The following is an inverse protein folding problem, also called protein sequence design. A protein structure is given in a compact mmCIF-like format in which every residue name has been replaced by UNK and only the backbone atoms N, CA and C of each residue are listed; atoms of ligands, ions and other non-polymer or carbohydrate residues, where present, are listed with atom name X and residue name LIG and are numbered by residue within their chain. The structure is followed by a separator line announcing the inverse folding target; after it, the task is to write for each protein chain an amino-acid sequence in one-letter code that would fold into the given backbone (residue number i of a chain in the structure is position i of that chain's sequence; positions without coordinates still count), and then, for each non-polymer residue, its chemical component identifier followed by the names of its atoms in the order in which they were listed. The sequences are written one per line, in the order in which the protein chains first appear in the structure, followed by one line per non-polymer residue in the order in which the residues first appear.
data_IF_996933026081
#
_entry.id   IF_996933026081
#
_cell.length_a   1.000
_cell.length_b   1.000
_cell.length_c   1.000
_cell.angle_alpha   90.00
_cell.angle_beta   90.00
_cell.angle_gamma   90.00
#
_symmetry.space_group_name_H-M   'P 1'
#
loop_
_entity.id
_entity.type
_entity.pdbx_description
1 polymer ?
#
# COMPACT_ATOMS: atom_id res chain seq x y z
N UNK A 1 -31.76 -1.29 7.53
CA UNK A 1 -31.70 -1.71 6.52
C UNK A 1 -32.48 -1.10 5.25
N UNK A 2 -33.99 -0.67 5.89
CA UNK A 2 -35.03 0.10 5.24
C UNK A 2 -34.91 1.25 4.45
N UNK A 3 -34.07 2.39 4.89
CA UNK A 3 -34.12 3.98 4.49
C UNK A 3 -32.58 3.31 3.45
N UNK A 4 -31.89 2.56 3.17
CA UNK A 4 -31.05 2.97 2.15
C UNK A 4 -31.14 2.39 1.50
N UNK A 5 -31.78 1.18 0.82
CA UNK A 5 -32.87 0.41 0.05
C UNK A 5 -33.79 1.64 -0.56
N UNK A 6 -34.23 2.27 0.23
CA UNK A 6 -35.37 3.30 -0.41
C UNK A 6 -34.29 4.44 -1.57
N UNK A 7 -33.35 5.34 -0.65
CA UNK A 7 -32.50 5.58 -1.28
C UNK A 7 -31.49 5.44 -2.43
N UNK A 8 -31.11 3.98 -2.57
CA UNK A 8 -30.43 3.35 -3.61
C UNK A 8 -31.12 3.28 -4.87
N UNK A 9 -32.82 3.43 -4.88
CA UNK A 9 -33.36 4.30 -6.56
C UNK A 9 -32.99 5.49 -7.03
N UNK A 10 -32.39 6.59 -6.13
CA UNK A 10 -31.51 7.50 -6.64
C UNK A 10 -30.25 7.61 -7.57
N UNK A 11 -29.71 6.56 -6.82
CA UNK A 11 -28.51 6.30 -8.27
C UNK A 11 -28.38 6.69 -9.91
N UNK A 12 -29.52 5.96 -10.14
CA UNK A 12 -28.74 6.96 -11.78
C UNK A 12 -29.36 8.05 -11.71
N UNK A 13 -29.98 8.88 -10.40
CA UNK A 13 -30.41 10.17 -10.90
C UNK A 13 -28.93 11.00 -10.16
N UNK A 14 -28.07 10.20 -9.23
CA UNK A 14 -26.73 10.85 -9.01
C UNK A 14 -25.84 10.41 -9.78
N UNK A 15 -26.10 9.37 -10.44
CA UNK A 15 -24.81 9.25 -11.77
C UNK A 15 -25.12 10.87 -12.71
N UNK A 16 -26.40 10.51 -13.24
CA UNK A 16 -26.70 11.70 -14.03
C UNK A 16 -26.13 12.90 -13.81
N UNK A 17 -26.31 13.38 -12.52
CA UNK A 17 -25.89 14.73 -11.79
C UNK A 17 -24.44 14.48 -12.09
N UNK A 18 -23.21 13.30 -11.83
CA UNK A 18 -22.56 13.71 -11.72
C UNK A 18 -21.79 13.59 -12.65
N UNK A 19 -22.08 13.13 -13.83
CA UNK A 19 -22.21 13.18 -15.66
C UNK A 19 -22.12 14.80 -15.81
N UNK A 20 -23.44 15.20 -15.61
CA UNK A 20 -23.72 16.60 -15.80
C UNK A 20 -22.10 17.71 -15.46
N UNK A 21 -22.06 17.18 -14.13
CA UNK A 21 -20.55 18.06 -13.78
C UNK A 21 -19.39 17.78 -14.45
N UNK A 22 -19.16 16.96 -14.73
CA UNK A 22 -18.46 16.56 -15.70
C UNK A 22 -17.66 16.66 -17.02
N UNK A 23 -19.62 17.22 -17.56
CA UNK A 23 -19.99 17.79 -18.97
C UNK A 23 -19.69 19.39 -18.65
N UNK A 24 -20.46 19.78 -17.94
CA UNK A 24 -19.89 21.15 -17.41
C UNK A 24 -18.63 21.91 -17.95
N UNK A 25 -19.08 23.01 -18.72
CA UNK A 25 -17.65 23.44 -19.12
C UNK A 25 -17.83 24.55 -17.77
N UNK A 26 -17.12 25.55 -17.84
CA UNK A 26 -16.83 26.69 -16.53
C UNK A 26 -17.96 27.32 -16.37
N UNK A 27 -17.95 27.21 -14.70
CA UNK A 27 -18.88 27.93 -13.96
C UNK A 27 -18.29 28.75 -12.91
N UNK A 28 -18.21 30.50 -13.32
CA UNK A 28 -17.83 31.06 -12.11
C UNK A 28 -17.70 31.25 -10.81
N UNK A 29 -19.12 30.22 -10.13
CA UNK A 29 -19.24 30.40 -8.92
C UNK A 29 -18.93 28.84 -8.59
N UNK A 30 -18.52 28.11 -8.90
CA UNK A 30 -18.19 26.97 -8.56
C UNK A 30 -16.98 26.58 -8.80
N UNK A 31 -16.38 27.01 -9.99
CA UNK A 31 -15.09 26.77 -10.32
C UNK A 31 -14.05 26.70 -9.75
N UNK A 32 -13.51 25.94 -8.97
CA UNK A 32 -12.20 25.26 -8.39
C UNK A 32 -11.12 25.01 -9.22
N UNK A 33 -9.97 25.88 -9.61
CA UNK A 33 -8.58 25.74 -11.20
C UNK A 33 -9.20 24.94 -12.18
N UNK A 34 -10.18 25.02 -12.38
CA UNK A 34 -10.68 24.60 -13.96
C UNK A 34 -11.21 23.46 -13.61
N UNK A 35 -11.92 22.72 -12.46
CA UNK A 35 -12.97 21.73 -12.35
C UNK A 35 -14.01 22.15 -11.83
N UNK A 36 -15.19 22.20 -12.17
CA UNK A 36 -16.34 22.36 -11.53
C UNK A 36 -17.14 21.93 -10.56
N UNK A 37 -17.23 22.66 -9.68
CA UNK A 37 -17.55 22.15 -8.03
C UNK A 37 -17.42 20.77 -7.57
N UNK A 38 -15.82 20.55 -7.54
CA UNK A 38 -15.30 19.43 -7.18
C UNK A 38 -15.58 19.69 -5.23
N UNK A 39 -16.04 19.95 -4.69
CA UNK A 39 -16.58 19.43 -3.55
C UNK A 39 -17.70 18.81 -3.58
N UNK A 40 -18.76 19.16 -4.27
CA UNK A 40 -19.93 18.08 -4.72
C UNK A 40 -20.12 16.98 -5.67
N UNK A 41 -18.62 16.90 -6.44
CA UNK A 41 -18.43 16.15 -7.00
C UNK A 41 -18.17 14.61 -5.88
N UNK A 42 -16.84 15.18 -4.83
CA UNK A 42 -16.48 14.22 -3.64
C UNK A 42 -17.50 13.87 -2.93
N UNK A 43 -18.63 14.46 -2.67
CA UNK A 43 -20.12 14.13 -1.89
C UNK A 43 -20.56 13.28 -2.48
N UNK A 44 -20.72 13.52 -3.77
CA UNK A 44 -21.47 12.53 -4.77
C UNK A 44 -20.65 11.58 -5.08
N UNK A 45 -19.53 11.21 -4.97
CA UNK A 45 -18.98 9.95 -5.07
C UNK A 45 -18.74 9.17 -3.67
N UNK A 46 -18.92 10.06 -2.55
CA UNK A 46 -18.86 9.04 -1.10
C UNK A 46 -20.73 8.88 -0.93
N UNK A 47 -21.16 9.62 -1.76
CA UNK A 47 -22.47 9.06 -1.63
C UNK A 47 -22.65 7.65 -2.34
N UNK A 48 -22.72 7.81 -4.03
CA UNK A 48 -22.34 6.83 -4.23
C UNK A 48 -21.71 5.16 -3.69
N UNK A 49 -20.37 5.82 -2.91
CA UNK A 49 -20.18 4.50 -2.30
C UNK A 49 -20.88 3.33 -1.29
N UNK A 50 -21.65 4.11 -0.73
CA UNK A 50 -22.58 4.08 0.53
C UNK A 50 -23.93 3.37 0.11
N UNK A 51 -24.28 3.97 -1.18
CA UNK A 51 -25.26 3.31 -1.76
C UNK A 51 -24.69 2.00 -2.23
N UNK A 52 -23.82 2.05 -3.05
CA UNK A 52 -23.58 1.02 -3.87
C UNK A 52 -23.34 -0.64 -2.95
N UNK A 53 -22.28 -0.33 -1.57
CA UNK A 53 -21.80 -1.49 -1.18
C UNK A 53 -22.73 -2.18 -0.51
N UNK A 54 -22.38 -3.57 -1.03
CA UNK A 54 -23.49 -4.37 -0.90
C UNK A 54 -24.88 -5.08 -1.69
N UNK A 55 -24.70 -4.09 -2.74
CA UNK A 55 -26.01 -3.85 -3.84
C UNK A 55 -25.01 -4.12 -5.11
N UNK A 56 -25.60 -4.73 -5.83
CA UNK A 56 -24.96 -4.89 -6.93
C UNK A 56 -24.93 -4.64 -8.03
N UNK A 57 -26.89 -4.17 -8.13
CA UNK A 57 -27.55 -3.46 -9.01
C UNK A 57 -27.26 -2.29 -8.83
N UNK A 58 -27.30 -1.38 -7.79
CA UNK A 58 -26.21 -0.14 -7.52
C UNK A 58 -25.08 0.10 -7.82
N UNK A 59 -24.00 -0.91 -8.01
CA UNK A 59 -23.26 -0.78 -7.97
C UNK A 59 -22.74 -1.09 -9.74
N UNK A 60 -23.17 -1.75 -10.50
CA UNK A 60 -23.78 -2.14 -12.18
C UNK A 60 -24.47 -0.99 -12.41
N UNK A 61 -25.15 0.38 -12.15
CA UNK A 61 -25.60 1.04 -12.11
C UNK A 61 -24.36 2.57 -12.03
N UNK A 62 -23.88 2.44 -11.39
CA UNK A 62 -22.67 3.53 -11.25
C UNK A 62 -21.00 3.17 -11.59
N UNK A 63 -20.87 1.78 -12.25
CA UNK A 63 -19.29 1.47 -12.95
C UNK A 63 -19.10 2.77 -14.28
N UNK A 64 -20.25 2.89 -15.20
CA UNK A 64 -19.39 3.44 -16.26
C UNK A 64 -19.29 5.22 -15.90
N UNK A 65 -19.98 5.57 -14.53
CA UNK A 65 -19.65 7.33 -14.31
C UNK A 65 -18.50 6.98 -13.53
N UNK A 66 -17.50 5.95 -12.70
CA UNK A 66 -16.78 6.04 -11.87
C UNK A 66 -15.78 5.49 -12.67
N UNK A 67 -15.64 4.94 -13.80
CA UNK A 67 -14.81 5.11 -15.11
C UNK A 67 -14.25 6.20 -15.94
N UNK A 68 -15.27 6.96 -16.42
CA UNK A 68 -15.43 8.05 -16.56
C UNK A 68 -14.76 9.34 -15.92
N UNK A 69 -14.89 8.94 -14.48
CA UNK A 69 -14.26 10.08 -13.89
C UNK A 69 -12.87 9.42 -13.30
N UNK A 70 -12.88 8.14 -13.19
CA UNK A 70 -11.21 7.76 -13.29
C UNK A 70 -10.57 8.14 -14.46
N UNK A 71 -10.99 8.35 -15.51
CA UNK A 71 -10.41 8.65 -16.66
C UNK A 71 -10.34 10.09 -17.29
N UNK A 72 -11.34 10.81 -16.81
CA UNK A 72 -11.10 12.04 -17.61
C UNK A 72 -10.69 13.19 -16.54
N UNK A 73 -10.72 12.86 -15.18
CA UNK A 73 -10.56 14.08 -14.59
C UNK A 73 -8.91 13.98 -14.32
N UNK A 74 -8.89 15.29 -14.57
CA UNK A 74 -7.31 15.81 -14.47
C UNK A 74 -6.46 16.22 -13.18
N UNK A 75 -5.03 15.26 -13.58
CA UNK A 75 -4.91 15.20 -11.91
C UNK A 75 -3.35 16.18 -11.67
N UNK A 76 -3.79 17.59 -12.76
CA UNK A 76 -2.42 18.60 -12.77
C UNK A 76 -2.43 19.35 -11.03
N UNK A 77 -3.76 19.38 -10.83
CA UNK A 77 -4.29 20.44 -9.85
C UNK A 77 -4.51 19.11 -8.43
N UNK A 78 -4.82 20.13 -7.05
CA UNK A 78 -4.91 19.00 -5.63
C UNK A 78 -6.48 18.44 -6.02
N UNK A 79 -7.72 19.59 -6.42
CA UNK A 79 -9.08 19.23 -6.70
C UNK A 79 -9.03 18.08 -7.20
N UNK A 80 -8.67 17.97 -8.65
CA UNK A 80 -8.42 16.86 -9.67
C UNK A 80 -8.31 15.41 -9.00
N UNK A 81 -7.32 15.72 -7.75
CA UNK A 81 -6.51 14.77 -6.99
C UNK A 81 -7.26 14.17 -5.75
N UNK A 82 -8.37 15.37 -4.99
CA UNK A 82 -9.11 14.66 -4.34
C UNK A 82 -10.07 14.22 -4.84
N UNK A 83 -10.88 14.32 -5.79
CA UNK A 83 -11.90 13.87 -6.67
C UNK A 83 -11.59 12.09 -7.19
N UNK A 84 -10.42 11.95 -7.60
CA UNK A 84 -10.13 10.95 -8.37
C UNK A 84 -9.65 9.99 -6.65
N UNK A 85 -9.30 10.24 -6.28
CA UNK A 85 -9.10 9.66 -4.83
C UNK A 85 -10.67 9.07 -4.17
N UNK A 86 -11.78 10.01 -4.05
CA UNK A 86 -12.60 9.64 -3.42
C UNK A 86 -13.50 8.63 -4.60
N UNK A 87 -13.38 8.98 -5.71
CA UNK A 87 -13.28 8.13 -6.82
C UNK A 87 -13.04 6.71 -6.86
N UNK A 88 -11.74 6.14 -6.35
CA UNK A 88 -10.88 5.41 -5.87
C UNK A 88 -11.39 4.48 -5.03
N UNK A 89 -11.58 5.24 -4.12
CA UNK A 89 -12.58 4.84 -2.46
C UNK A 89 -14.16 4.34 -3.10
N UNK A 90 -14.66 4.94 -3.49
CA UNK A 90 -16.05 4.23 -4.01
C UNK A 90 -15.56 2.76 -4.65
N UNK A 91 -14.86 2.60 -5.80
CA UNK A 91 -14.32 1.47 -6.75
C UNK A 91 -14.19 0.71 -5.51
N UNK A 92 -13.05 0.99 -4.73
CA UNK A 92 -12.55 0.14 -3.42
C UNK A 92 -13.81 -0.96 -2.70
N UNK A 93 -14.40 0.22 -2.27
CA UNK A 93 -15.88 -0.72 -1.53
C UNK A 93 -16.73 -0.91 -2.11
N UNK A 94 -17.43 -0.79 -3.11
CA UNK A 94 -18.74 -1.48 -4.15
C UNK A 94 -18.27 -2.34 -4.51
N UNK A 95 -18.72 -3.39 -5.22
CA UNK A 95 -18.97 -4.43 -5.85
C UNK A 95 -18.70 -4.12 -7.17
N UNK A 96 -17.15 -3.55 -7.49
CA UNK A 96 -16.99 -3.53 -8.87
C UNK A 96 -16.61 -3.99 -9.91
N UNK A 97 -16.69 -4.05 -10.67
CA UNK A 97 -15.67 -5.28 -12.10
C UNK A 97 -14.16 -4.89 -11.58
N UNK A 98 -13.75 -6.50 -11.77
CA UNK A 98 -12.45 -6.32 -11.86
C UNK A 98 -11.61 -5.29 -12.53
N UNK A 99 -11.81 -5.05 -14.17
CA UNK A 99 -11.43 -3.94 -14.62
C UNK A 99 -11.21 -2.83 -13.85
N UNK A 100 -12.15 -2.64 -13.34
CA UNK A 100 -12.19 -0.73 -12.60
C UNK A 100 -11.30 -0.89 -11.57
N UNK A 101 -11.84 -2.20 -10.57
CA UNK A 101 -10.60 -2.37 -9.31
C UNK A 101 -9.20 -2.25 -9.98
N UNK A 102 -8.96 -2.86 -11.55
CA UNK A 102 -7.21 -2.96 -11.90
C UNK A 102 -6.88 -1.23 -11.92
N UNK A 103 -7.89 -0.27 -12.97
CA UNK A 103 -7.76 0.86 -13.05
C UNK A 103 -7.35 1.96 -11.28
N UNK A 104 -8.26 1.53 -10.60
CA UNK A 104 -7.85 2.47 -8.98
C UNK A 104 -6.61 2.04 -8.95
N UNK A 105 -6.36 0.93 -8.72
CA UNK A 105 -4.84 0.59 -8.23
C UNK A 105 -3.70 1.49 -8.82
N UNK A 106 -4.19 1.38 -10.80
CA UNK A 106 -2.89 1.74 -11.08
C UNK A 106 -3.22 3.45 -11.41
N UNK A 107 -4.02 4.05 -10.75
CA UNK A 107 -4.40 5.59 -10.27
C UNK A 107 -3.43 5.21 -9.17
N UNK A 108 -3.71 4.77 -8.06
CA UNK A 108 -2.98 5.14 -7.01
C UNK A 108 -1.56 4.70 -7.08
N UNK A 109 -0.79 3.97 -7.89
CA UNK A 109 0.41 4.09 -8.40
C UNK A 109 0.68 5.07 -9.05
N UNK A 110 -0.28 5.47 -9.85
CA UNK A 110 0.83 7.47 -10.32
C UNK A 110 0.78 8.47 -9.33
N UNK A 111 -0.32 8.24 -7.85
CA UNK A 111 -0.13 8.75 -6.78
C UNK A 111 1.18 9.14 -6.06
N UNK A 112 2.02 7.50 -6.02
CA UNK A 112 2.73 6.97 -5.35
C UNK A 112 4.01 8.29 -5.88
N UNK A 113 4.31 8.28 -7.33
CA UNK A 113 4.83 9.28 -8.12
C UNK A 113 4.45 10.85 -7.70
N UNK A 114 3.78 10.78 -7.12
CA UNK A 114 3.06 12.68 -7.20
C UNK A 114 4.09 13.24 -6.27
N UNK A 115 4.61 14.81 -6.68
CA UNK A 115 5.53 15.37 -5.91
C UNK A 115 5.05 15.69 -4.19
N UNK A 116 3.61 15.90 -4.31
CA UNK A 116 3.10 16.37 -2.53
C UNK A 116 3.20 14.95 -1.59
N UNK A 117 3.84 15.24 -0.28
CA UNK A 117 3.86 13.90 0.33
C UNK A 117 2.46 13.36 0.89
N UNK A 118 1.59 13.94 1.00
CA UNK A 118 0.24 13.97 1.49
C UNK A 118 -0.58 13.12 0.49
N UNK A 119 -0.50 13.15 -1.20
CA UNK A 119 -0.92 12.50 -1.84
C UNK A 119 0.04 10.75 -2.23
N UNK A 120 0.92 11.26 -1.68
CA UNK A 120 1.70 10.04 -1.45
C UNK A 120 1.46 9.28 -0.49
N UNK A 121 1.27 9.64 1.08
CA UNK A 121 0.87 8.86 1.72
C UNK A 121 -0.73 8.18 1.57
N UNK A 122 -1.38 9.06 1.44
CA UNK A 122 -2.63 8.42 1.24
C UNK A 122 -2.73 7.41 -0.11
N UNK A 123 -2.10 7.20 -0.70
CA UNK A 123 -2.28 6.17 -2.06
C UNK A 123 -1.50 5.17 -0.70
N UNK A 124 -0.18 5.35 -0.46
CA UNK A 124 0.32 3.97 0.35
C UNK A 124 -0.48 3.30 1.62
N UNK A 125 -1.24 4.43 2.45
CA UNK A 125 -2.16 3.75 2.99
C UNK A 125 -2.82 3.21 2.66
N UNK A 126 -3.90 3.57 1.34
CA UNK A 126 -4.71 2.58 0.73
C UNK A 126 -4.56 1.86 0.05
N UNK A 127 -3.31 1.74 -0.63
CA UNK A 127 -2.67 0.23 -1.44
C UNK A 127 -2.80 -0.90 -0.26
N UNK A 128 -2.42 -0.30 0.70
CA UNK A 128 -2.71 -1.38 2.21
C UNK A 128 -4.13 -2.05 2.60
N UNK A 129 -4.44 -1.38 2.26
CA UNK A 129 -6.27 -2.00 3.02
C UNK A 129 -6.66 -2.81 1.60
N UNK A 130 -6.32 -2.45 -0.16
CA UNK A 130 -6.58 -2.83 -1.29
C UNK A 130 -5.74 -4.27 -1.34
N UNK A 131 -4.71 -4.26 -0.65
CA UNK A 131 -3.77 -5.29 -1.07
C UNK A 131 -4.11 -6.30 -0.76
N UNK A 132 -5.03 -6.61 0.05
CA UNK A 132 -5.68 -8.26 0.81
C UNK A 132 -6.60 -8.63 -0.87
N UNK A 133 -6.95 -8.18 -1.06
CA UNK A 133 -7.88 -8.13 -2.18
C UNK A 133 -7.57 -8.41 -3.59
N UNK A 134 -6.20 -7.41 -3.82
CA UNK A 134 -5.64 -7.78 -5.18
C UNK A 134 -4.54 -7.97 -5.21
N UNK A 135 -3.50 -9.13 -4.30
CA UNK A 135 -1.96 -8.90 -4.41
C UNK A 135 -1.32 -8.64 -5.34
N UNK A 136 -1.73 -9.05 -6.69
CA UNK A 136 -1.17 -9.37 -8.00
C UNK A 136 -0.99 -8.08 -8.80
N UNK A 137 -2.06 -7.17 -8.37
CA UNK A 137 -1.76 -5.32 -9.06
C UNK A 137 -1.29 -4.65 -8.20
N UNK A 138 -1.21 -4.64 -6.94
CA UNK A 138 -0.63 -4.02 -6.34
C UNK A 138 0.59 -4.34 -6.61
N UNK A 139 1.37 -5.89 -6.57
CA UNK A 139 2.85 -6.07 -6.90
C UNK A 139 3.72 -5.31 -8.09
N UNK A 140 2.12 -5.09 -9.33
CA UNK A 140 2.86 -4.22 -10.48
C UNK A 140 3.77 -2.85 -10.29
N UNK A 141 3.26 -2.13 -9.09
CA UNK A 141 3.85 -1.07 -7.91
C UNK A 141 4.63 -0.88 -7.50
N UNK A 142 5.04 -2.49 -7.18
CA UNK A 142 6.18 -2.84 -5.96
C UNK A 142 7.85 -2.03 -6.03
N UNK A 143 8.17 -1.42 -7.32
CA UNK A 143 9.31 -0.73 -7.07
C UNK A 143 9.37 0.23 -6.78
N UNK A 144 7.89 1.27 -7.31
CA UNK A 144 7.79 2.48 -7.02
C UNK A 144 7.74 2.51 -5.31
N UNK A 145 7.04 1.27 -4.53
CA UNK A 145 6.61 1.11 -3.25
C UNK A 145 8.10 1.20 -2.66
N UNK A 146 9.18 0.32 -3.04
CA UNK A 146 10.05 0.23 -2.32
C UNK A 146 10.93 1.57 -2.74
N UNK A 147 11.09 2.38 -3.06
CA UNK A 147 11.23 3.30 -3.59
C UNK A 147 10.79 4.38 -2.72
N UNK A 148 9.83 4.32 -1.99
CA UNK A 148 8.94 5.34 -0.71
C UNK A 148 10.21 4.87 0.26
N UNK A 149 10.83 3.79 0.45
CA UNK A 149 11.45 3.30 1.67
C UNK A 149 12.83 4.78 2.08
N UNK A 150 13.28 4.96 0.79
CA UNK A 150 14.19 6.35 0.24
C UNK A 150 13.87 7.66 0.68
N UNK A 151 12.51 7.91 0.90
CA UNK A 151 11.89 9.39 1.20
C UNK A 151 12.10 9.90 2.43
N UNK A 152 12.74 11.38 1.74
CA UNK A 152 12.64 11.97 3.51
C UNK A 152 11.94 12.18 4.09
N UNK A 153 10.27 12.08 3.79
CA UNK A 153 9.64 12.06 4.89
C UNK A 153 9.37 10.68 5.98
N UNK A 154 9.70 10.69 7.03
CA UNK A 154 9.60 9.67 7.82
C UNK A 154 8.19 8.25 8.08
N UNK A 155 6.69 9.47 7.59
CA UNK A 155 5.31 9.36 7.24
C UNK A 155 5.55 8.47 6.35
N UNK A 156 6.30 8.74 5.22
CA UNK A 156 6.44 7.68 3.78
C UNK A 156 7.18 6.33 3.91
N UNK A 157 8.08 6.61 4.90
CA UNK A 157 8.79 5.38 4.82
C UNK A 157 8.17 4.62 5.47
N UNK A 158 7.52 4.55 6.52
CA UNK A 158 6.50 3.83 7.87
C UNK A 158 5.70 3.41 7.14
N UNK A 159 4.63 4.24 6.20
CA UNK A 159 3.64 3.52 5.29
C UNK A 159 4.31 2.55 4.09
N UNK A 160 5.12 2.86 3.57
CA UNK A 160 6.16 2.18 2.66
C UNK A 160 6.23 0.55 2.83
N UNK A 161 7.08 0.70 4.01
CA UNK A 161 7.24 -0.73 4.81
C UNK A 161 6.53 -1.64 5.40
N UNK A 162 5.06 -0.79 5.83
CA UNK A 162 4.02 -1.85 6.15
C UNK A 162 3.24 -2.13 4.87
N UNK A 163 3.33 -1.49 4.00
CA UNK A 163 2.57 -2.05 2.66
C UNK A 163 3.86 -3.11 2.37
N UNK A 164 5.13 -3.13 2.11
CA UNK A 164 5.81 -3.73 1.85
C UNK A 164 6.06 -5.35 1.93
N UNK A 165 5.51 -5.28 3.73
CA UNK A 165 5.59 -6.48 4.68
C UNK A 165 4.26 -7.23 4.20
N UNK A 166 2.76 -7.06 3.60
CA UNK A 166 2.07 -7.52 3.35
C UNK A 166 2.42 -8.12 1.45
N UNK A 167 3.26 -7.33 0.62
CA UNK A 167 3.60 -7.55 -0.40
C UNK A 167 4.74 -8.78 -0.43
N UNK A 168 5.13 -9.64 0.95
CA UNK A 168 6.06 -10.48 0.69
C UNK A 168 5.24 -11.62 0.48
N UNK A 169 6.07 -12.72 -0.57
CA UNK A 169 5.72 -14.12 -0.84
C UNK A 169 7.08 -14.77 -0.89
N UNK A 170 6.91 -15.76 -1.02
CA UNK A 170 7.93 -16.95 -1.32
C UNK A 170 8.61 -16.67 -2.72
N UNK A 171 8.14 -15.90 -3.20
CA UNK A 171 8.89 -15.79 -5.11
C UNK A 171 9.76 -14.50 -4.83
N UNK A 172 9.25 -13.59 -3.54
CA UNK A 172 10.00 -12.57 -3.80
C UNK A 172 10.55 -12.30 -2.49
N UNK A 173 10.49 -12.83 -1.61
CA UNK A 173 11.13 -12.81 -0.39
C UNK A 173 12.59 -12.44 -0.18
N UNK A 174 13.33 -12.92 -0.70
CA UNK A 174 15.11 -13.05 -1.03
C UNK A 174 15.22 -11.14 -1.36
N UNK A 175 14.52 -10.63 -2.01
CA UNK A 175 14.89 -9.39 -2.63
C UNK A 175 14.31 -8.22 -1.67
N UNK A 176 12.95 -8.27 -1.21
CA UNK A 176 12.15 -7.56 -0.37
C UNK A 176 12.46 -7.51 1.04
N UNK A 177 13.51 -8.51 1.46
CA UNK A 177 13.87 -8.81 2.54
C UNK A 177 15.69 -7.73 2.74
N UNK A 178 16.10 -8.05 1.46
CA UNK A 178 17.77 -6.91 1.45
C UNK A 178 16.99 -5.62 1.33
N UNK A 179 15.99 -4.97 0.93
CA UNK A 179 15.27 -3.72 0.94
C UNK A 179 14.93 -3.43 2.41
N UNK A 180 14.39 -3.97 2.87
CA UNK A 180 14.42 -4.27 4.50
C UNK A 180 15.35 -4.28 5.40
N UNK A 181 16.57 -5.14 5.34
CA UNK A 181 17.52 -4.73 5.91
C UNK A 181 18.70 -3.71 5.51
N UNK A 182 18.30 -2.86 4.28
CA UNK A 182 18.90 -1.82 3.96
C UNK A 182 18.28 -0.70 4.94
N UNK A 183 17.15 -0.95 4.57
CA UNK A 183 15.99 0.48 5.51
C UNK A 183 16.24 0.34 7.20
N UNK A 184 17.19 -0.94 7.73
CA UNK A 184 16.99 -1.01 9.05
C UNK A 184 19.11 -0.63 9.24
N UNK A 185 19.29 -0.07 8.46
CA UNK A 185 20.73 0.39 8.65
C UNK A 185 20.34 2.21 8.79
N UNK A 186 19.35 2.64 8.47
CA UNK A 186 18.80 4.34 8.15
C UNK A 186 17.76 4.04 9.68
N UNK A 187 17.52 3.38 10.02
CA UNK A 187 16.28 3.24 10.55
C UNK A 187 16.15 3.50 11.88
N UNK A 188 15.62 4.92 12.63
CA UNK A 188 15.73 5.09 13.55
C UNK A 188 15.49 4.03 14.68
N UNK A 189 16.26 4.67 15.92
CA UNK A 189 16.36 3.37 17.12
C UNK A 189 14.70 2.55 17.56
N UNK A 190 13.65 3.75 17.63
CA UNK A 190 12.70 2.94 18.13
C UNK A 190 12.05 2.15 17.39
N UNK A 191 12.38 2.63 15.86
CA UNK A 191 11.77 1.44 15.10
C UNK A 191 12.04 0.24 14.73
N UNK A 192 13.87 0.29 14.73
CA UNK A 192 14.49 -1.20 14.43
C UNK A 192 14.06 -1.89 14.85
N UNK A 193 13.29 -1.86 16.60
CA UNK A 193 13.09 -2.87 17.30
C UNK A 193 11.60 -3.59 16.24
N UNK A 194 10.88 -2.85 15.95
CA UNK A 194 10.02 -3.03 15.52
C UNK A 194 9.96 -3.82 14.20
N UNK A 195 10.82 -3.62 13.51
CA UNK A 195 11.40 -3.83 11.96
C UNK A 195 11.96 -5.00 12.08
N UNK A 196 12.73 -5.43 13.11
CA UNK A 196 13.72 -6.58 13.73
C UNK A 196 12.80 -7.65 13.98
N UNK A 197 11.19 -7.27 14.75
CA UNK A 197 10.38 -8.25 14.92
C UNK A 197 9.75 -8.81 13.85
N UNK A 198 9.44 -7.65 13.09
CA UNK A 198 8.71 -7.44 11.64
C UNK A 198 9.54 -9.10 10.55
N UNK A 199 10.52 -8.36 10.37
CA UNK A 199 11.78 -9.74 10.24
C UNK A 199 11.57 -10.76 10.01
N UNK A 200 11.44 -11.24 11.33
CA UNK A 200 11.72 -12.58 12.08
C UNK A 200 10.29 -12.97 11.56
N UNK A 201 9.19 -12.53 12.07
CA UNK A 201 8.09 -13.31 11.56
C UNK A 201 8.22 -13.74 9.95
N UNK A 202 8.57 -12.39 9.26
CA UNK A 202 8.83 -12.56 7.84
C UNK A 202 10.07 -14.05 7.41
N UNK A 203 11.05 -13.80 7.88
CA UNK A 203 11.60 -14.93 7.53
C UNK A 203 11.25 -16.36 8.10
N UNK A 204 10.72 -16.48 9.43
CA UNK A 204 9.90 -17.49 9.56
C UNK A 204 9.12 -18.39 8.74
N UNK A 205 8.04 -17.56 8.04
CA UNK A 205 7.09 -17.73 7.04
C UNK A 205 7.79 -17.87 6.06
N UNK A 206 8.24 -17.44 5.39
CA UNK A 206 9.12 -17.33 3.99
C UNK A 206 9.98 -17.86 3.54
N UNK A 207 10.97 -18.19 4.50
CA UNK A 207 12.20 -18.53 4.36
C UNK A 207 12.08 -19.37 2.75
N UNK A 208 13.30 -19.39 2.01
CA UNK A 208 13.47 -20.16 1.10
C UNK A 208 14.34 -21.43 1.52
N UNK A 209 14.94 -21.34 1.99
CA UNK A 209 15.87 -22.51 3.00
C UNK A 209 16.53 -21.89 4.50
N UNK A 210 17.41 -23.02 4.74
CA UNK A 210 17.40 -22.90 6.24
C UNK A 210 19.00 -22.13 6.22
N UNK A 211 19.91 -22.22 5.16
CA UNK A 211 21.13 -21.05 4.93
C UNK A 211 20.60 -19.61 4.79
N UNK A 212 19.42 -19.38 4.05
CA UNK A 212 19.52 -18.58 3.82
C UNK A 212 18.57 -17.49 4.98
N UNK A 213 17.85 -18.42 5.76
CA UNK A 213 17.48 -17.93 6.85
C UNK A 213 18.47 -17.57 8.20
N UNK A 214 18.96 -18.26 8.72
CA UNK A 214 20.19 -17.55 9.37
C UNK A 214 21.01 -16.76 8.66
N UNK A 215 21.59 -16.74 7.39
CA UNK A 215 22.09 -15.42 7.28
C UNK A 215 21.66 -14.55 7.29
N UNK A 216 20.12 -14.42 7.09
CA UNK A 216 19.51 -13.15 7.07
C UNK A 216 19.32 -13.22 8.62
N UNK A 217 18.75 -13.31 9.52
CA UNK A 217 19.05 -13.62 10.21
C UNK A 217 20.33 -13.09 11.67
N UNK A 218 21.10 -13.13 10.75
CA UNK A 218 23.24 -12.55 11.68
C UNK A 218 23.08 -11.37 11.02
N UNK A 219 22.67 -11.41 9.48
CA UNK A 219 22.90 -10.00 8.92
C UNK A 219 21.98 -8.92 9.70
N UNK A 220 20.62 -9.40 10.21
CA UNK A 220 19.93 -8.11 10.75
C UNK A 220 20.68 -8.28 12.20
N UNK A 221 20.95 -9.10 13.22
CA UNK A 221 21.57 -8.72 14.46
C UNK A 221 23.00 -7.87 14.28
N UNK A 222 23.35 -8.58 13.26
CA UNK A 222 24.83 -7.52 13.20
C UNK A 222 24.59 -5.69 13.21
N UNK A 223 23.48 -5.88 11.86
CA UNK A 223 23.26 -4.24 11.49
C UNK A 223 22.37 -3.94 12.67
N UNK A 224 21.67 -4.45 13.74
CA UNK A 224 20.33 -3.79 14.71
C UNK A 224 21.12 -3.63 16.20
N UNK A 225 22.30 -4.59 16.03
CA UNK A 225 22.74 -5.12 17.97
C UNK A 225 22.08 -4.92 19.04
N UNK A 226 22.21 -3.98 19.49
CA UNK A 226 21.12 -4.02 21.14
C UNK A 226 19.66 -3.52 20.80
N UNK A 227 19.52 -2.94 19.18
CA UNK A 227 17.91 -2.60 19.13
C UNK A 227 16.82 -3.98 19.28
N UNK A 228 17.72 -5.37 18.75
CA UNK A 228 16.89 -6.04 18.73
C UNK A 228 16.38 -6.76 19.93
N UNK A 229 15.71 -7.54 20.25
CA UNK A 229 14.75 -8.13 21.38
C UNK A 229 15.52 -9.64 21.57
N UNK A 230 15.97 -9.97 22.57
CA UNK A 230 16.15 -10.99 23.31
C UNK A 230 15.94 -11.88 22.47
N UNK A 231 14.69 -12.55 22.58
CA UNK A 231 13.72 -13.36 22.00
C UNK A 231 14.34 -13.34 21.05
N UNK A 232 15.18 -12.97 19.66
CA UNK A 232 15.47 -12.91 18.38
C UNK A 232 17.00 -13.47 18.51
N UNK A 233 17.79 -13.17 19.18
CA UNK A 233 19.20 -13.68 19.50
C UNK A 233 18.36 -15.37 19.56
N UNK A 234 18.03 -15.63 20.98
CA UNK A 234 17.79 -17.25 21.43
C UNK A 234 17.33 -17.68 20.26
N UNK A 235 16.03 -16.95 19.63
CA UNK A 235 15.19 -18.30 18.05
C UNK A 235 16.48 -18.23 17.27
N UNK A 236 17.50 -17.14 16.31
CA UNK A 236 18.43 -17.72 15.89
C UNK A 236 19.57 -18.67 16.45
N UNK A 237 20.14 -18.71 17.79
CA UNK A 237 20.42 -20.04 17.96
C UNK A 237 20.03 -20.99 18.22
N UNK A 238 18.72 -21.51 18.41
CA UNK A 238 17.63 -22.25 17.96
C UNK A 238 17.92 -22.68 16.71
N UNK A 239 17.90 -22.09 16.18
CA UNK A 239 17.66 -22.23 14.23
C UNK A 239 19.10 -22.96 14.07
N UNK A 240 19.77 -22.20 14.25
CA UNK A 240 21.69 -22.97 14.08
C UNK A 240 21.73 -24.21 15.07
N UNK A 241 21.09 -24.43 16.02
CA UNK A 241 21.16 -25.91 17.25
C UNK A 241 21.05 -26.87 16.18
N UNK A 242 19.29 -26.26 15.86
CA UNK A 242 18.48 -27.56 14.71
C UNK A 242 19.72 -27.86 13.30
N UNK A 243 20.19 -26.90 12.68
CA UNK A 243 21.13 -27.32 11.31
C UNK A 243 22.66 -27.70 11.66
N UNK A 244 22.76 -29.19 12.15
CA UNK A 244 23.70 -29.33 12.49
C UNK A 244 25.11 -29.22 11.07
N UNK A 245 24.31 -29.46 9.39
CA UNK A 245 25.34 -29.41 8.41
C UNK A 245 25.42 -27.84 8.66
N UNK A 246 25.19 -26.83 8.75
CA UNK A 246 25.80 -25.54 8.62
C UNK A 246 26.21 -24.98 9.92
N UNK A 247 26.60 -25.86 11.05
CA UNK A 247 27.08 -24.73 12.21
C UNK A 247 28.79 -24.58 12.02
N UNK A 248 29.21 -25.53 11.37
CA UNK A 248 30.55 -25.24 10.93
C UNK A 248 30.85 -23.64 10.17
N UNK A 249 29.87 -23.57 9.03
CA UNK A 249 30.00 -22.02 8.44
C UNK A 249 29.47 -21.46 8.90
N UNK A 250 28.60 -21.49 9.95
CA UNK A 250 27.83 -20.11 11.20
C UNK A 250 29.06 -19.65 11.74
N UNK A 251 29.61 -20.69 12.20
CA UNK A 251 30.86 -20.15 13.35
C UNK A 251 31.77 -19.47 12.46
N UNK A 252 32.34 -19.62 11.14
CA UNK A 252 33.30 -19.22 10.78
C UNK A 252 32.86 -17.90 9.88
N UNK A 253 31.67 -17.67 9.86
CA UNK A 253 30.45 -16.85 9.21
C UNK A 253 30.84 -15.32 10.06
N UNK A 254 30.21 -16.00 11.72
CA UNK A 254 30.42 -15.17 12.99
C UNK A 254 31.50 -14.34 13.18
N UNK A 255 32.58 -15.51 13.29
CA UNK A 255 33.80 -15.35 13.07
C UNK A 255 34.67 -13.95 13.08
N UNK A 256 34.20 -14.21 11.17
CA UNK A 256 34.35 -13.18 10.08
C UNK A 256 33.89 -11.79 10.44
N UNK A 257 32.73 -11.81 10.84
CA UNK A 257 31.96 -10.32 11.44
C UNK A 257 32.54 -10.02 12.21
N UNK A 258 32.73 -10.76 13.31
CA UNK A 258 33.33 -10.18 14.68
C UNK A 258 35.11 -9.53 14.67
N UNK A 259 35.76 -10.28 13.39
CA UNK A 259 36.93 -9.58 12.59
C UNK A 259 36.91 -8.07 12.25
N UNK A 260 35.60 -7.77 11.52
CA UNK A 260 35.75 -6.67 10.56
C UNK A 260 34.95 -5.46 11.50
N UNK A 261 34.12 -6.03 12.82
CA UNK A 261 33.63 -4.67 13.83
C UNK A 261 35.06 -4.10 14.68
#
# INVERSE_FOLDING_TARGET
KSQAEGFARLVPSLVRLLKNLLSMGYSPEHDVAGITDPFLQVKLLRLLQLLGKGNDEASDAMNDILAQVATNTETAKNAGNAILYECVKAIMTIEAESGLRVLAVNILGRFLLNRDNNIRYVALHTLSKVVTDDIDTVQRHRATIVDCLKDPDISIRQRALELIYQLVTSKNVADLMREMLNYLVVANTDQKSNLCSKIMITVDKFSPSRRWQIDTLITMLSIAGNSCDEAIGSNTVMYISQAEDLQQYVVHKIFTLLEED
#
